data_IF_838393623936
#
_entry.id   IF_838393623936
#
_cell.length_a   1.000
_cell.length_b   1.000
_cell.length_c   1.000
_cell.angle_alpha   90.00
_cell.angle_beta   90.00
_cell.angle_gamma   90.00
#
_symmetry.space_group_name_H-M   'P 1'
#
loop_
_entity.id
_entity.type
_entity.pdbx_description
1 polymer ?
#
# COMPACT_ATOMS: atom_id res chain seq x y z
N UNK A 1 9.61 17.63 4.21
CA UNK A 1 8.33 18.12 5.36
C UNK A 1 8.33 17.09 6.87
N UNK A 2 7.38 17.49 7.37
CA UNK A 2 7.28 16.72 8.91
C UNK A 2 6.52 15.12 8.32
N UNK A 3 6.81 14.29 8.52
CA UNK A 3 6.35 12.93 7.87
C UNK A 3 5.15 12.77 7.65
N UNK A 4 4.49 12.51 6.62
CA UNK A 4 3.33 12.47 6.29
C UNK A 4 2.99 11.38 6.35
N UNK A 5 1.63 10.80 7.59
CA UNK A 5 1.07 10.31 7.88
C UNK A 5 0.54 9.10 7.41
N UNK A 6 0.44 8.05 7.40
CA UNK A 6 -0.99 6.94 7.05
C UNK A 6 -2.12 7.57 6.91
N UNK A 7 -2.99 7.03 5.96
CA UNK A 7 -4.16 7.46 6.38
C UNK A 7 -4.97 6.69 7.25
N UNK A 8 -6.13 7.43 7.88
CA UNK A 8 -6.80 6.92 9.39
C UNK A 8 -7.01 5.42 8.85
N UNK A 9 -6.92 4.18 10.03
CA UNK A 9 -6.81 3.02 9.86
C UNK A 9 -8.20 2.71 9.98
N UNK A 10 -9.06 3.16 9.82
CA UNK A 10 -10.48 3.47 9.52
C UNK A 10 -11.08 3.29 7.91
N UNK A 11 -10.11 4.52 7.23
CA UNK A 11 -10.16 4.10 5.57
C UNK A 11 -9.96 3.13 5.23
N UNK A 12 -9.08 2.03 5.86
CA UNK A 12 -8.63 1.16 4.86
C UNK A 12 -9.40 0.46 4.63
N UNK A 13 -9.50 -0.60 3.17
CA UNK A 13 -10.48 -1.70 2.64
C UNK A 13 -10.18 -2.77 2.98
N UNK A 14 -10.63 -3.57 3.28
CA UNK A 14 -10.31 -4.79 3.34
C UNK A 14 -9.72 -5.53 2.38
N UNK A 15 -8.84 -6.46 2.46
CA UNK A 15 -8.57 -6.99 0.92
C UNK A 15 -8.89 -8.84 0.88
N UNK A 16 -9.82 -9.17 0.19
CA UNK A 16 -10.24 -10.18 -0.49
C UNK A 16 -8.88 -11.41 0.18
N UNK A 17 -8.01 -11.17 -0.28
CA UNK A 17 -6.38 -11.65 -0.11
C UNK A 17 -5.72 -11.59 0.82
N UNK A 18 -5.65 -12.80 1.98
CA UNK A 18 -4.57 -12.49 3.10
C UNK A 18 -3.52 -12.68 1.94
N UNK A 19 -2.75 -11.73 2.98
CA UNK A 19 -1.35 -11.77 2.05
C UNK A 19 -0.51 -10.55 3.28
N UNK A 20 0.93 -11.28 3.12
CA UNK A 20 1.98 -10.85 4.26
C UNK A 20 3.14 -10.84 2.83
N UNK A 21 3.93 -9.38 3.15
CA UNK A 21 5.29 -9.20 2.68
C UNK A 21 6.01 -9.34 3.78
N UNK A 22 6.91 -9.71 3.74
CA UNK A 22 7.97 -9.28 5.03
C UNK A 22 8.99 -8.55 4.80
N UNK A 23 9.46 -7.58 5.85
CA UNK A 23 10.21 -7.06 5.36
C UNK A 23 11.63 -7.03 4.85
N UNK A 24 12.07 -6.35 3.56
CA UNK A 24 13.67 -6.71 3.07
C UNK A 24 13.34 -8.25 2.44
N UNK A 25 12.29 -8.30 2.30
CA UNK A 25 12.57 -9.26 1.38
C UNK A 25 11.59 -9.27 -0.14
N UNK A 26 11.87 -9.99 -1.84
CA UNK A 26 10.87 -10.14 -2.54
C UNK A 26 9.63 -10.78 -2.20
N UNK A 27 8.72 -9.99 -2.36
CA UNK A 27 7.49 -10.08 -2.17
C UNK A 27 6.12 -10.35 -3.64
N UNK A 28 5.34 -11.01 -3.30
CA UNK A 28 3.90 -10.98 -4.30
C UNK A 28 2.99 -10.04 -3.73
N UNK A 29 2.13 -9.46 -4.61
CA UNK A 29 0.92 -8.79 -4.36
C UNK A 29 0.15 -9.05 -5.33
N UNK A 30 -1.19 -9.17 -5.34
CA UNK A 30 -2.36 -9.24 -6.45
C UNK A 30 -3.56 -7.97 -5.38
N UNK A 31 -3.75 -7.29 -6.41
CA UNK A 31 -4.88 -6.42 -5.54
C UNK A 31 -5.83 -5.87 -7.39
N UNK A 32 -6.93 -5.47 -6.88
CA UNK A 32 -7.77 -5.25 -8.04
C UNK A 32 -9.21 -4.53 -7.06
N UNK A 33 -9.54 -2.97 -8.20
CA UNK A 33 -10.21 -2.17 -7.79
C UNK A 33 -11.11 -3.01 -8.88
N UNK A 34 -12.54 -3.40 -8.26
CA UNK A 34 -13.33 -4.06 -9.24
C UNK A 34 -14.96 -3.71 -9.44
N UNK A 35 -15.30 -2.61 -8.50
CA UNK A 35 -16.55 -1.76 -8.64
C UNK A 35 -15.96 -0.91 -9.68
N UNK A 36 -17.07 -0.79 -10.24
CA UNK A 36 -17.13 0.54 -11.91
C UNK A 36 -17.51 1.81 -11.10
N UNK A 37 -18.00 1.69 -10.15
CA UNK A 37 -18.13 3.17 -9.46
C UNK A 37 -17.38 3.44 -8.18
N UNK A 38 -16.17 2.75 -7.93
CA UNK A 38 -15.35 2.75 -7.20
C UNK A 38 -14.56 4.49 -6.92
N UNK A 39 -14.96 5.30 -6.10
CA UNK A 39 -13.63 6.25 -5.93
C UNK A 39 -12.69 6.17 -6.50
N UNK A 40 -12.00 5.23 -5.87
CA UNK A 40 -10.30 4.80 -6.13
C UNK A 40 -10.07 4.48 -7.45
N UNK A 41 -10.97 4.47 -8.83
CA UNK A 41 -10.68 3.75 -10.03
C UNK A 41 -10.02 4.98 -10.73
N UNK A 42 -11.13 6.21 -10.76
CA UNK A 42 -10.42 7.54 -11.60
C UNK A 42 -9.11 7.89 -11.15
N UNK A 43 -8.28 8.21 -9.68
CA UNK A 43 -7.21 8.60 -10.05
C UNK A 43 -6.43 7.92 -9.96
N UNK A 44 -6.68 6.76 -9.75
CA UNK A 44 -5.51 5.04 -10.32
C UNK A 44 -5.25 5.33 -11.89
N UNK A 45 -6.64 5.34 -12.71
CA UNK A 45 -6.50 5.47 -13.98
C UNK A 45 -6.14 6.56 -14.60
N UNK A 46 -5.72 7.58 -14.06
CA UNK A 46 -5.58 9.20 -14.42
C UNK A 46 -3.71 9.19 -14.22
N UNK A 47 -3.27 8.23 -12.90
CA UNK A 47 -1.95 7.73 -12.38
C UNK A 47 -1.06 6.96 -13.79
N UNK A 48 -1.93 5.84 -13.53
CA UNK A 48 -1.28 4.97 -14.78
C UNK A 48 -0.99 5.19 -16.33
N UNK A 49 -2.02 6.18 -16.45
CA UNK A 49 -2.38 6.66 -18.13
C UNK A 49 -1.19 8.12 -18.14
N UNK A 50 -0.90 8.59 -17.23
CA UNK A 50 0.13 10.11 -17.05
C UNK A 50 1.51 9.21 -16.79
N UNK A 51 1.66 7.99 -16.45
CA UNK A 51 3.01 7.71 -16.09
C UNK A 51 3.24 8.42 -14.53
N UNK A 52 2.23 8.58 -13.70
CA UNK A 52 2.59 9.27 -12.72
C UNK A 52 2.82 8.24 -11.30
N UNK A 53 3.92 8.70 -10.50
CA UNK A 53 4.37 7.80 -9.42
C UNK A 53 2.93 8.25 -8.35
N UNK A 54 2.13 6.92 -7.90
CA UNK A 54 1.78 6.77 -6.79
C UNK A 54 2.05 5.76 -5.26
N UNK A 55 1.30 5.64 -4.32
CA UNK A 55 1.54 5.05 -3.63
C UNK A 55 0.50 4.22 -2.94
N UNK A 56 0.54 2.76 -2.18
CA UNK A 56 -0.47 2.00 -2.05
C UNK A 56 0.04 1.97 -0.54
N UNK A 57 -0.66 2.38 0.80
CA UNK A 57 -0.88 1.73 1.87
C UNK A 57 -1.64 0.49 2.10
N UNK A 58 -0.82 -0.32 2.73
CA UNK A 58 -1.58 -1.55 3.39
C UNK A 58 -1.11 -1.69 4.48
N UNK A 59 -2.27 -2.19 5.28
CA UNK A 59 -2.25 -2.68 7.08
C UNK A 59 -2.56 -3.78 6.95
N UNK A 60 -1.92 -4.23 7.80
CA UNK A 60 -1.06 -5.74 8.06
C UNK A 60 -2.07 -5.93 9.52
N UNK A 61 -2.39 -6.76 9.87
CA UNK A 61 -2.24 -7.76 11.03
C UNK A 61 -1.86 -8.72 11.17
N UNK A 62 -0.90 -8.82 12.33
CA UNK A 62 -0.30 -10.61 12.50
C UNK A 62 -1.76 -11.94 12.43
N UNK A 63 -1.53 -12.89 12.39
CA UNK A 63 -2.76 -13.69 12.91
C UNK A 63 -3.29 -13.87 13.76
N UNK A 64 -2.66 -13.65 14.71
CA UNK A 64 -3.77 -13.51 16.43
C UNK A 64 -4.55 -11.88 16.43
N UNK A 65 -4.39 -10.76 15.66
CA UNK A 65 -4.76 -9.75 15.49
C UNK A 65 -4.34 -8.86 16.56
N UNK A 66 -2.98 -8.64 17.31
CA UNK A 66 -2.60 -8.15 18.10
C UNK A 66 -1.27 -6.92 17.84
N UNK A 67 -1.28 -7.22 16.72
CA UNK A 67 0.35 -5.98 16.03
C UNK A 67 -0.50 -5.91 14.32
N UNK A 68 -0.76 -4.55 14.45
CA UNK A 68 -1.42 -3.86 13.09
C UNK A 68 -0.01 -2.87 12.73
N UNK A 69 0.14 -2.99 11.74
CA UNK A 69 1.33 -2.46 10.89
C UNK A 69 0.91 -2.00 9.33
N UNK A 70 1.17 -0.43 9.24
CA UNK A 70 0.97 0.28 7.61
C UNK A 70 2.31 -0.12 7.12
N UNK A 71 1.85 -0.45 5.86
CA UNK A 71 3.27 -0.40 4.83
C UNK A 71 2.90 0.37 3.99
N UNK A 72 3.34 1.06 3.28
CA UNK A 72 3.70 2.18 2.06
C UNK A 72 4.54 1.05 1.31
N UNK A 73 3.73 1.02 0.03
CA UNK A 73 4.78 0.87 -1.29
C UNK A 73 4.58 1.77 -1.93
N UNK A 74 5.71 2.41 -2.66
CA UNK A 74 5.41 3.18 -3.85
C UNK A 74 5.76 2.66 -5.53
N UNK A 75 5.18 3.22 -6.17
CA UNK A 75 4.94 2.14 -7.29
C UNK A 75 5.43 3.67 -8.34
N UNK A 76 5.90 3.51 -9.29
CA UNK A 76 7.68 4.07 -10.25
C UNK A 76 7.43 3.69 -11.34
N UNK A 77 7.01 4.85 -12.53
CA UNK A 77 7.12 4.21 -13.76
C UNK A 77 8.51 3.78 -14.20
N UNK A 78 8.82 2.41 -14.80
CA UNK A 78 10.27 2.13 -15.17
C UNK A 78 9.84 2.23 -16.71
N UNK A 79 10.58 2.45 -17.65
CA UNK A 79 10.78 2.40 -19.28
C UNK A 79 9.21 3.17 -19.17
N UNK A 80 8.44 2.53 -20.87
CA UNK A 80 7.54 2.80 -21.23
C UNK A 80 5.95 2.49 -20.88
N UNK A 81 6.29 0.83 -20.59
CA UNK A 81 5.34 -0.03 -20.30
C UNK A 81 5.56 -0.90 -19.12
N UNK A 82 6.69 -0.19 -18.39
CA UNK A 82 6.77 -0.82 -17.10
C UNK A 82 6.60 -0.37 -15.69
N UNK A 83 6.59 -1.02 -14.90
CA UNK A 83 6.23 -0.31 -13.45
C UNK A 83 7.08 -1.30 -12.41
N UNK A 84 7.62 -0.25 -11.26
CA UNK A 84 8.52 -1.19 -9.95
C UNK A 84 7.77 -0.67 -8.52
N UNK A 85 8.13 -1.37 -7.82
CA UNK A 85 7.68 -1.36 -6.44
C UNK A 85 8.68 -1.51 -5.70
N UNK A 86 8.73 -0.42 -5.02
CA UNK A 86 9.57 -0.34 -3.78
C UNK A 86 8.50 -0.56 -2.35
N UNK A 87 9.23 -1.28 -0.99
CA UNK A 87 8.67 -1.39 0.66
C UNK A 87 9.34 0.35 0.37
N UNK A 88 7.83 1.28 0.77
CA UNK A 88 9.10 2.62 1.45
C UNK A 88 9.12 2.47 3.21
N UNK A 89 7.67 3.29 3.54
CA UNK A 89 7.92 3.37 5.07
C UNK A 89 6.97 2.34 5.76
N UNK A 90 7.68 1.87 7.25
CA UNK A 90 6.32 1.26 8.12
C UNK A 90 5.88 1.84 9.15
N UNK A 91 4.78 1.62 9.78
CA UNK A 91 4.09 2.17 11.06
C UNK A 91 3.64 1.38 11.71
N UNK A 92 3.94 1.09 12.95
CA UNK A 92 4.38 0.50 13.94
C UNK A 92 2.28 0.84 14.71
N UNK A 93 1.42 0.33 14.77
CA UNK A 93 -0.14 1.23 15.06
C UNK A 93 -0.35 0.96 16.76
N UNK A 94 0.47 -0.33 16.83
CA UNK A 94 -0.20 -1.32 18.14
C UNK A 94 0.90 -0.88 19.55
N UNK A 95 2.42 -0.65 18.97
CA UNK A 95 3.45 -0.02 19.97
C UNK A 95 3.95 0.69 19.26
N UNK A 96 5.52 1.05 20.04
CA UNK A 96 6.21 2.06 20.14
C UNK A 96 6.76 1.80 18.81
N UNK A 97 7.50 2.85 17.56
CA UNK A 97 7.73 2.71 17.03
C UNK A 97 9.36 1.97 17.34
N UNK A 98 9.56 0.89 16.89
CA UNK A 98 10.85 0.02 17.10
C UNK A 98 11.95 0.66 16.80
N UNK A 99 12.08 1.71 16.77
CA UNK A 99 13.18 2.54 16.34
C UNK A 99 14.18 3.03 17.37
#
# INVERSE_FOLDING_TARGET
>A
EPGATHAPIEEFRRLVIDLYIAPGEPGYWESAIRDGDDAMRPPVESAIRERRPFTIDVLYGDQEGGQRVVSRFIVVPAGDDSWYTQTGRHWNIDRPDPR
#
